data_IF_320155319738
#
_entry.id   IF_320155319738
#
_cell.length_a   1.000
_cell.length_b   1.000
_cell.length_c   1.000
_cell.angle_alpha   90.00
_cell.angle_beta   90.00
_cell.angle_gamma   90.00
#
_symmetry.space_group_name_H-M   'P 1'
#
loop_
_entity.id
_entity.type
_entity.pdbx_description
1 polymer ?
#
# COMPACT_ATOMS: atom_id res chain seq x y z
N UNK A 1 50.28 -9.95 13.19
CA UNK A 1 49.93 -9.02 14.20
C UNK A 1 48.66 -8.51 12.99
N UNK A 2 48.86 -8.36 11.70
CA UNK A 2 47.74 -7.90 10.69
C UNK A 2 46.46 -8.71 10.92
N UNK A 3 46.30 -9.60 10.30
CA UNK A 3 45.68 -10.33 9.75
C UNK A 3 44.24 -10.87 10.30
N UNK A 4 44.49 -10.49 12.02
CA UNK A 4 43.54 -10.73 13.17
C UNK A 4 42.83 -9.29 13.14
N UNK A 5 43.51 -7.95 13.32
CA UNK A 5 42.75 -7.00 13.18
C UNK A 5 41.45 -6.59 11.75
N UNK A 6 41.83 -6.88 10.51
CA UNK A 6 41.13 -6.96 9.59
C UNK A 6 39.84 -7.94 9.72
N UNK A 7 39.87 -8.98 10.35
CA UNK A 7 38.89 -9.77 10.92
C UNK A 7 37.53 -9.12 11.91
N UNK A 8 38.33 -8.50 12.92
CA UNK A 8 37.19 -8.00 13.84
C UNK A 8 36.92 -6.72 12.94
N UNK A 9 37.44 -5.77 12.01
CA UNK A 9 37.50 -4.95 11.32
C UNK A 9 35.81 -5.17 10.38
N UNK A 10 35.73 -6.47 9.60
CA UNK A 10 35.02 -6.68 8.86
C UNK A 10 33.42 -7.08 9.63
N UNK A 11 34.28 -8.09 10.91
CA UNK A 11 32.86 -8.38 11.95
C UNK A 11 32.10 -7.23 12.72
N UNK A 12 33.01 -6.25 12.80
CA UNK A 12 32.64 -4.77 13.02
C UNK A 12 31.34 -4.07 11.58
N UNK A 13 31.68 -4.21 10.31
CA UNK A 13 31.26 -3.73 9.18
C UNK A 13 29.86 -4.60 8.91
N UNK A 14 30.05 -5.36 9.43
CA UNK A 14 28.81 -6.70 9.79
C UNK A 14 27.84 -6.16 10.43
N UNK A 15 27.81 -6.08 11.97
CA UNK A 15 26.77 -5.18 12.58
C UNK A 15 26.70 -3.66 12.31
N UNK A 16 27.81 -2.90 11.49
CA UNK A 16 27.18 -1.61 11.46
C UNK A 16 26.14 -2.12 9.97
N UNK A 17 26.60 -2.75 9.27
CA UNK A 17 25.16 -3.08 7.97
C UNK A 17 23.99 -3.54 8.41
N UNK A 18 24.15 -4.37 9.48
CA UNK A 18 22.78 -5.20 10.16
C UNK A 18 21.94 -3.98 10.68
N UNK A 19 22.92 -2.89 11.21
CA UNK A 19 22.24 -1.76 12.20
C UNK A 19 21.29 -0.78 11.04
N UNK A 20 21.85 -1.02 10.40
CA UNK A 20 21.56 0.27 8.82
C UNK A 20 20.32 -0.10 8.42
N UNK A 21 20.47 -1.87 7.87
CA UNK A 21 19.15 -2.25 7.82
C UNK A 21 18.08 -2.30 8.52
N UNK A 22 18.27 -2.73 9.48
CA UNK A 22 17.10 -2.36 10.77
C UNK A 22 16.44 -1.00 10.68
N UNK A 23 17.49 0.09 11.12
CA UNK A 23 16.58 1.34 10.83
C UNK A 23 16.04 1.85 9.63
N UNK A 24 16.42 1.54 8.07
CA UNK A 24 15.67 1.72 7.50
C UNK A 24 14.46 0.36 7.30
N UNK A 25 14.29 -0.68 7.80
CA UNK A 25 13.38 -1.11 8.15
C UNK A 25 12.36 -0.39 9.04
N UNK A 26 12.50 0.33 9.83
CA UNK A 26 12.01 0.86 10.87
C UNK A 26 11.47 2.20 10.35
N UNK A 27 11.97 3.11 9.20
CA UNK A 27 11.33 3.99 8.80
C UNK A 27 10.19 4.28 8.26
N UNK A 28 10.21 2.72 7.37
CA UNK A 28 9.29 2.25 6.65
C UNK A 28 7.84 2.08 7.37
N UNK A 29 7.92 1.60 8.40
CA UNK A 29 6.99 1.17 9.30
C UNK A 29 5.99 2.44 9.71
N UNK A 30 6.78 3.57 9.93
CA UNK A 30 5.73 4.51 10.03
C UNK A 30 5.38 5.43 9.33
N UNK A 31 5.76 5.31 7.88
CA UNK A 31 5.62 6.16 6.67
C UNK A 31 3.67 5.42 6.15
N UNK A 32 3.18 4.60 6.79
CA UNK A 32 1.79 4.37 6.71
C UNK A 32 0.57 5.29 7.17
N UNK A 33 0.03 6.17 6.31
CA UNK A 33 -1.11 7.01 6.34
C UNK A 33 -2.09 6.16 6.16
N UNK A 34 -2.56 5.84 7.50
CA UNK A 34 -4.09 5.49 7.87
C UNK A 34 -4.98 6.58 7.32
N UNK A 35 -5.61 6.15 6.67
CA UNK A 35 -7.01 7.24 5.65
C UNK A 35 -8.39 6.03 6.69
N UNK A 36 -8.91 6.94 7.35
CA UNK A 36 -10.38 6.64 7.51
C UNK A 36 -11.07 7.26 7.30
N UNK A 37 -12.29 6.76 6.48
CA UNK A 37 -13.60 7.35 5.84
C UNK A 37 -14.98 6.93 6.11
N UNK A 38 -15.73 7.20 5.99
CA UNK A 38 -17.48 6.75 6.15
C UNK A 38 -17.52 6.44 4.71
N UNK A 39 -17.62 5.05 4.80
CA UNK A 39 -18.94 4.14 3.51
C UNK A 39 -19.92 4.33 3.65
N UNK A 40 -20.27 4.50 2.42
CA UNK A 40 -21.70 5.14 1.98
C UNK A 40 -22.13 3.86 0.84
N UNK A 41 -22.94 3.56 -0.02
CA UNK A 41 -23.33 2.89 -0.82
C UNK A 41 -24.74 3.37 -1.62
N UNK A 42 -24.51 3.42 -3.02
CA UNK A 42 -25.53 3.79 -3.87
C UNK A 42 -26.90 3.06 -4.06
N UNK A 43 -27.95 3.56 -3.54
CA UNK A 43 -29.19 3.19 -3.74
C UNK A 43 -29.87 2.32 -4.60
N UNK A 44 -30.63 1.58 -5.22
CA UNK A 44 -31.30 0.60 -6.16
C UNK A 44 -31.43 1.76 -7.41
N UNK A 45 -32.24 3.23 -7.31
CA UNK A 45 -32.46 4.38 -8.23
C UNK A 45 -31.03 4.47 -9.26
N UNK A 46 -30.19 3.86 -9.06
CA UNK A 46 -29.18 4.34 -9.68
C UNK A 46 -28.66 2.89 -10.66
N UNK A 47 -29.06 1.53 -10.28
CA UNK A 47 -28.82 0.78 -10.99
C UNK A 47 -29.10 1.13 -12.80
N UNK A 48 -27.94 0.80 -13.77
CA UNK A 48 -28.05 0.48 -14.66
C UNK A 48 -27.96 1.83 -15.27
N UNK A 49 -27.79 3.13 -15.06
CA UNK A 49 -26.93 4.52 -15.37
C UNK A 49 -25.42 4.13 -15.47
N UNK A 50 -24.56 4.97 -16.38
CA UNK A 50 -23.42 5.38 -16.30
C UNK A 50 -22.84 5.53 -15.29
N UNK A 51 -21.31 5.26 -14.89
CA UNK A 51 -20.91 5.76 -13.75
C UNK A 51 -19.86 7.27 -14.30
N UNK A 52 -19.15 7.22 -13.46
CA UNK A 52 -17.82 8.65 -14.12
C UNK A 52 -16.70 8.04 -14.88
N UNK A 53 -16.59 6.51 -15.28
CA UNK A 53 -16.03 6.03 -15.76
C UNK A 53 -16.17 5.65 -16.93
N UNK A 54 -17.41 5.53 -17.33
CA UNK A 54 -18.22 5.23 -18.44
C UNK A 54 -19.08 3.65 -18.40
N UNK A 55 -18.78 3.03 -17.25
CA UNK A 55 -19.14 1.42 -17.30
C UNK A 55 -20.13 1.85 -16.87
N UNK A 56 -21.74 0.32 -16.47
CA UNK A 56 -22.83 0.75 -16.04
C UNK A 56 -22.82 -0.06 -14.77
N UNK A 57 -23.60 0.90 -13.93
CA UNK A 57 -23.45 0.38 -12.56
C UNK A 57 -24.40 -0.94 -12.15
N UNK A 58 -23.89 -1.61 -11.56
CA UNK A 58 -24.61 -2.84 -10.79
C UNK A 58 -24.72 -2.60 -9.78
N UNK A 59 -26.04 -3.10 -8.90
CA UNK A 59 -25.67 -3.38 -7.86
C UNK A 59 -24.75 -4.36 -7.08
N UNK A 60 -24.85 -5.53 -7.40
CA UNK A 60 -23.89 -7.05 -7.24
C UNK A 60 -22.59 -7.15 -7.82
N UNK A 61 -22.30 -5.47 -8.67
CA UNK A 61 -20.91 -5.92 -9.10
C UNK A 61 -19.86 -5.16 -7.03
N UNK A 62 -18.47 -5.37 -7.40
CA UNK A 62 -17.97 -5.15 -6.52
C UNK A 62 -16.90 -3.78 -6.69
N UNK A 63 -17.74 -2.72 -7.07
CA UNK A 63 -17.47 -1.47 -7.26
C UNK A 63 -17.44 -0.57 -6.53
N UNK A 64 -16.33 -0.02 -6.16
CA UNK A 64 -16.40 1.54 -5.03
C UNK A 64 -15.19 2.48 -5.55
N UNK A 65 -16.29 3.80 -5.48
CA UNK A 65 -16.25 4.80 -5.94
C UNK A 65 -15.26 5.60 -4.68
N UNK A 66 -14.08 6.64 -5.96
CA UNK A 66 -13.27 7.55 -4.45
C UNK A 66 -13.29 8.97 -5.10
N UNK A 67 -12.99 10.14 -4.14
CA UNK A 67 -13.21 11.13 -4.97
C UNK A 67 -11.79 11.31 -5.89
N UNK A 68 -11.03 10.93 -4.94
CA UNK A 68 -9.41 11.61 -5.19
C UNK A 68 -8.32 10.25 -5.50
N UNK A 69 -8.89 9.12 -5.26
CA UNK A 69 -7.82 8.00 -6.06
C UNK A 69 -7.92 7.68 -7.54
N UNK A 70 -7.15 7.78 -7.99
CA UNK A 70 -7.92 7.79 -9.58
C UNK A 70 -7.99 6.41 -10.00
N UNK A 71 -8.86 6.31 -10.82
CA UNK A 71 -10.08 5.01 -11.27
C UNK A 71 -9.01 3.79 -11.78
N UNK A 72 -8.44 2.87 -10.63
CA UNK A 72 -7.72 1.31 -11.28
C UNK A 72 -8.35 0.60 -10.41
N UNK A 73 -9.28 -0.23 -11.12
CA UNK A 73 -9.25 -1.49 -10.77
C UNK A 73 -11.27 -1.72 -10.44
N UNK A 74 -12.00 -2.07 -11.64
CA UNK A 74 -13.16 -2.93 -11.55
C UNK A 74 -12.77 -4.09 -10.79
N UNK A 75 -13.61 -4.45 -9.39
CA UNK A 75 -12.91 -6.15 -8.77
C UNK A 75 -14.16 -6.26 -9.25
N UNK A 76 -14.48 -7.07 -10.28
CA UNK A 76 -14.68 -8.20 -10.72
C UNK A 76 -14.47 -9.42 -10.17
N UNK A 77 -15.83 -9.63 -9.53
CA UNK A 77 -15.37 -10.55 -8.47
C UNK A 77 -16.88 -11.57 -9.19
N UNK A 78 -15.76 -12.93 -9.88
CA UNK A 78 -16.72 -14.16 -9.90
C UNK A 78 -17.11 -14.22 -9.08
#
# INVERSE_FOLDING_TARGET
MIRGKYFIMRLKQCFVGIALLFIFSMTQAMAQKHVVGKASYYGSKFHGRLTSDGSVYHRDSLTCAHRTLPFWHTLEGT
#
